data_IF_949565762813
#
_entry.id   IF_949565762813
#
_cell.length_a   1.000
_cell.length_b   1.000
_cell.length_c   1.000
_cell.angle_alpha   90.00
_cell.angle_beta   90.00
_cell.angle_gamma   90.00
#
_symmetry.space_group_name_H-M   'P 1'
#
loop_
_entity.id
_entity.type
_entity.pdbx_description
1 polymer ?
#
# COMPACT_ATOMS: atom_id res chain seq x y z
N UNK A 1 -1.21 -5.09 -16.24
CA UNK A 1 -2.33 -4.79 -14.70
C UNK A 1 -2.47 -6.09 -14.03
N UNK A 2 -3.13 -6.19 -12.89
CA UNK A 2 -3.77 -7.90 -12.63
C UNK A 2 -5.35 -8.11 -13.14
N UNK A 3 -5.57 -9.07 -12.76
CA UNK A 3 -6.88 -9.70 -13.49
C UNK A 3 -7.90 -9.53 -12.48
N UNK A 4 -7.56 -9.40 -11.40
CA UNK A 4 -8.82 -8.58 -10.46
C UNK A 4 -9.14 -7.13 -10.78
N UNK A 5 -7.96 -6.52 -11.23
CA UNK A 5 -8.91 -5.09 -11.61
C UNK A 5 -9.79 -5.40 -13.22
N UNK A 6 -9.14 -5.79 -14.09
CA UNK A 6 -10.32 -6.15 -14.75
C UNK A 6 -11.71 -6.72 -14.45
N UNK A 7 -11.66 -7.55 -13.92
CA UNK A 7 -12.71 -8.32 -13.18
C UNK A 7 -13.82 -7.00 -12.19
N UNK A 8 -12.89 -6.56 -11.47
CA UNK A 8 -13.38 -5.68 -11.38
C UNK A 8 -14.28 -4.19 -11.85
N UNK A 9 -13.87 -4.05 -12.90
CA UNK A 9 -14.41 -3.30 -14.18
C UNK A 9 -15.38 -3.70 -14.69
N UNK A 10 -15.11 -5.08 -14.99
CA UNK A 10 -16.60 -5.55 -15.57
C UNK A 10 -17.60 -6.03 -14.63
N UNK A 11 -17.39 -6.75 -13.30
CA UNK A 11 -18.31 -6.41 -12.56
C UNK A 11 -18.98 -4.95 -12.41
N UNK A 12 -18.54 -4.02 -12.37
CA UNK A 12 -19.28 -3.05 -12.52
C UNK A 12 -19.84 -2.34 -13.59
N UNK A 13 -19.28 -2.67 -14.62
CA UNK A 13 -20.15 -2.50 -15.90
C UNK A 13 -21.60 -3.03 -15.87
N UNK A 14 -21.30 -4.58 -15.77
CA UNK A 14 -22.04 -5.69 -16.11
C UNK A 14 -23.46 -4.82 -14.54
N UNK A 15 -23.09 -4.68 -13.67
CA UNK A 15 -24.18 -4.03 -12.58
C UNK A 15 -24.68 -3.04 -12.92
N UNK A 16 -24.06 -1.79 -13.75
CA UNK A 16 -24.85 -0.94 -14.67
C UNK A 16 -25.60 -1.16 -15.42
N UNK A 17 -25.25 -1.96 -16.67
CA UNK A 17 -26.17 -2.38 -17.65
C UNK A 17 -27.70 -3.24 -16.67
N UNK A 18 -27.67 -4.10 -15.51
CA UNK A 18 -28.79 -4.50 -15.17
C UNK A 18 -29.15 -3.44 -14.29
N UNK A 19 -28.94 -2.49 -13.48
CA UNK A 19 -29.78 -1.88 -12.86
C UNK A 19 -29.51 -0.18 -13.33
N UNK A 20 -29.16 0.01 -14.37
CA UNK A 20 -28.94 1.24 -14.85
C UNK A 20 -28.37 2.62 -14.23
N UNK A 21 -28.12 2.54 -12.50
CA UNK A 21 -27.33 3.34 -11.58
C UNK A 21 -25.98 2.25 -11.05
N UNK A 22 -25.02 3.64 -11.05
CA UNK A 22 -23.68 3.19 -10.57
C UNK A 22 -23.28 4.95 -9.53
N UNK A 23 -23.73 4.28 -8.41
CA UNK A 23 -23.79 5.56 -7.60
C UNK A 23 -22.18 5.82 -6.93
N UNK A 24 -21.40 5.79 -7.54
CA UNK A 24 -19.88 5.63 -7.08
C UNK A 24 -19.11 7.25 -7.03
N UNK A 25 -18.29 8.16 -6.30
CA UNK A 25 -17.65 9.26 -6.81
C UNK A 25 -16.08 8.64 -7.40
N UNK A 26 -16.24 7.50 -7.73
CA UNK A 26 -14.93 6.42 -7.99
C UNK A 26 -15.12 5.75 -9.04
N UNK A 27 -15.89 5.78 -9.88
CA UNK A 27 -16.20 5.40 -11.50
C UNK A 27 -17.41 6.07 -12.34
N UNK A 28 -16.19 6.28 -13.24
CA UNK A 28 -17.23 7.35 -14.48
C UNK A 28 -17.48 6.21 -15.81
N UNK A 29 -18.47 6.32 -16.45
CA UNK A 29 -18.79 5.67 -17.81
C UNK A 29 -18.73 6.95 -19.18
N UNK A 30 -17.91 7.05 -19.94
CA UNK A 30 -17.95 7.70 -21.04
C UNK A 30 -18.47 6.89 -22.37
N UNK A 31 -19.37 6.86 -23.17
CA UNK A 31 -19.54 6.47 -24.78
C UNK A 31 -18.25 6.55 -25.51
N UNK A 32 -17.18 7.85 -25.72
CA UNK A 32 -16.43 7.93 -26.24
C UNK A 32 -15.09 8.70 -25.62
N UNK A 33 -13.88 8.33 -26.08
CA UNK A 33 -12.76 8.82 -25.86
C UNK A 33 -12.96 10.68 -25.91
N UNK A 34 -12.34 10.95 -24.98
CA UNK A 34 -11.79 12.49 -24.98
C UNK A 34 -11.30 12.86 -26.87
N UNK A 35 -11.64 13.58 -27.34
CA UNK A 35 -10.48 13.91 -28.28
C UNK A 35 -9.11 14.98 -27.76
N UNK A 36 -8.03 14.01 -27.30
CA UNK A 36 -7.01 14.44 -26.42
C UNK A 36 -6.25 15.28 -27.33
N UNK A 37 -6.14 15.62 -29.07
CA UNK A 37 -5.72 16.48 -29.73
C UNK A 37 -5.96 18.07 -29.59
N UNK A 38 -6.86 18.29 -28.76
CA UNK A 38 -8.10 18.94 -28.47
C UNK A 38 -7.60 20.08 -27.41
N UNK A 39 -7.70 21.19 -27.02
CA UNK A 39 -7.53 21.65 -25.79
C UNK A 39 -8.94 21.61 -24.53
N UNK A 40 -9.93 21.33 -25.18
CA UNK A 40 -11.16 21.08 -25.13
C UNK A 40 -11.37 19.60 -24.20
N UNK A 41 -11.31 18.87 -24.97
CA UNK A 41 -10.95 17.05 -24.52
C UNK A 41 -9.75 17.05 -23.62
N UNK A 42 -9.16 17.89 -23.75
CA UNK A 42 -6.99 17.29 -22.38
C UNK A 42 -8.40 18.01 -21.29
N UNK A 43 -9.01 19.67 -21.11
CA UNK A 43 -9.87 20.18 -20.33
C UNK A 43 -10.61 19.67 -19.72
N UNK A 44 -11.43 18.31 -20.51
CA UNK A 44 -12.68 17.78 -20.06
C UNK A 44 -11.85 16.47 -18.83
N UNK A 45 -10.65 15.54 -20.36
CA UNK A 45 -10.38 14.89 -19.21
C UNK A 45 -9.69 15.08 -17.71
N UNK A 46 -8.88 16.02 -18.03
CA UNK A 46 -7.93 16.95 -16.81
C UNK A 46 -9.08 16.64 -15.57
N UNK A 47 -10.10 17.48 -15.62
CA UNK A 47 -11.51 17.87 -14.77
C UNK A 47 -11.84 16.92 -14.19
N UNK A 48 -12.17 15.58 -15.22
CA UNK A 48 -12.93 14.23 -14.94
C UNK A 48 -11.55 13.33 -14.35
N UNK A 49 -10.43 13.54 -14.54
CA UNK A 49 -9.70 12.28 -13.71
C UNK A 49 -8.95 13.39 -12.20
N UNK A 50 -8.77 14.66 -12.23
CA UNK A 50 -8.74 14.89 -11.07
C UNK A 50 -9.43 14.96 -10.32
N UNK A 51 -11.01 15.17 -10.44
CA UNK A 51 -12.39 14.81 -9.82
C UNK A 51 -12.54 13.65 -9.13
N UNK A 52 -12.44 12.96 -9.93
CA UNK A 52 -12.55 11.37 -8.98
C UNK A 52 -11.86 10.42 -8.15
N UNK A 53 -10.15 11.72 -8.69
CA UNK A 53 -8.98 11.25 -7.64
C UNK A 53 -8.88 11.96 -6.60
N UNK A 54 -9.16 13.16 -6.47
CA UNK A 54 -9.81 13.91 -5.42
C UNK A 54 -10.68 13.53 -4.30
N UNK A 55 -11.57 13.28 -4.85
CA UNK A 55 -13.17 12.91 -4.62
C UNK A 55 -12.70 11.64 -3.10
N UNK A 56 -13.13 11.89 -2.16
CA UNK A 56 -13.54 10.53 -0.70
C UNK A 56 -13.86 9.36 -1.13
N UNK A 57 -12.81 8.36 -0.92
CA UNK A 57 -12.94 7.25 -0.80
C UNK A 57 -12.07 6.51 -1.21
N UNK A 58 -11.54 5.58 -0.59
CA UNK A 58 -10.79 4.18 -0.52
C UNK A 58 -10.66 3.58 -1.83
N UNK A 59 -11.65 3.36 -2.30
CA UNK A 59 -11.93 2.38 -3.16
C UNK A 59 -11.20 2.67 -5.03
N UNK A 60 -10.86 1.56 -5.79
CA UNK A 60 -10.45 1.96 -6.93
C UNK A 60 -11.21 2.93 -7.73
N UNK A 61 -10.53 3.75 -8.68
CA UNK A 61 -10.84 5.12 -9.39
C UNK A 61 -10.96 4.32 -10.90
N UNK A 62 -11.84 4.71 -11.80
CA UNK A 62 -12.02 4.24 -13.19
C UNK A 62 -12.77 4.89 -13.90
N UNK A 63 -12.35 5.07 -15.18
CA UNK A 63 -12.95 5.81 -16.32
C UNK A 63 -13.17 5.02 -17.10
N UNK A 64 -14.39 4.45 -17.40
CA UNK A 64 -14.59 3.23 -18.59
C UNK A 64 -15.16 4.07 -19.77
N UNK A 65 -14.66 3.76 -21.05
CA UNK A 65 -15.27 4.40 -22.88
C UNK A 65 -16.15 2.96 -23.05
N UNK A 66 -16.66 3.32 -23.78
CA UNK A 66 -17.35 2.60 -24.62
C UNK A 66 -18.79 2.42 -24.03
N UNK A 67 -19.37 3.04 -23.43
CA UNK A 67 -20.32 2.42 -22.58
C UNK A 67 -21.92 3.89 -22.43
N UNK A 68 -22.34 3.83 -23.69
CA UNK A 68 -23.85 4.61 -23.45
C UNK A 68 -24.40 4.62 -22.26
N UNK A 69 -25.29 5.85 -21.75
CA UNK A 69 -26.15 6.54 -21.02
C UNK A 69 -27.30 5.53 -21.48
N UNK A 70 -27.91 5.11 -23.02
CA UNK A 70 -28.91 4.09 -23.30
C UNK A 70 -28.06 2.34 -22.94
N UNK A 71 -27.19 2.29 -22.19
CA UNK A 71 -26.72 1.09 -22.08
C UNK A 71 -26.48 0.35 -23.21
N UNK A 72 -25.95 1.03 -23.91
CA UNK A 72 -25.25 -0.05 -25.34
C UNK A 72 -23.77 0.16 -25.22
N UNK A 73 -23.13 -0.96 -25.20
CA UNK A 73 -21.02 -1.21 -25.82
C UNK A 73 -20.75 -0.81 -26.81
N UNK A 74 -20.01 0.04 -26.92
CA UNK A 74 -18.89 0.08 -27.87
C UNK A 74 -18.02 -0.64 -27.73
N UNK A 75 -16.59 -0.55 -28.75
CA UNK A 75 -15.43 -1.17 -29.09
C UNK A 75 -14.73 0.18 -28.88
N UNK A 76 -13.65 0.08 -28.02
CA UNK A 76 -13.09 0.87 -27.83
C UNK A 76 -11.68 0.94 -27.77
N UNK A 77 -10.26 1.59 -28.31
CA UNK A 77 -9.15 1.88 -27.86
C UNK A 77 -8.28 2.85 -27.82
N UNK A 78 -7.29 2.76 -27.54
CA UNK A 78 -6.67 3.99 -27.08
C UNK A 78 -6.60 4.97 -28.00
N UNK A 79 -5.92 4.51 -28.80
CA UNK A 79 -5.99 5.14 -30.36
C UNK A 79 -7.52 6.28 -30.77
N UNK A 80 -8.88 6.00 -30.10
CA UNK A 80 -9.78 6.62 -29.94
C UNK A 80 -9.77 8.21 -29.31
N UNK A 81 -8.68 8.44 -28.60
CA UNK A 81 -8.38 9.53 -27.64
C UNK A 81 -7.03 10.10 -28.68
N UNK A 82 -7.18 10.02 -30.03
CA UNK A 82 -5.98 10.50 -30.73
C UNK A 82 -4.38 10.71 -30.44
N UNK A 83 -4.23 9.82 -29.53
CA UNK A 83 -3.05 9.05 -28.78
C UNK A 83 -2.87 8.22 -29.50
N UNK A 84 -1.42 7.50 -29.25
CA UNK A 84 -1.07 5.52 -30.08
C UNK A 84 -0.59 5.04 -29.06
N UNK A 85 -0.93 5.45 -27.79
CA UNK A 85 -0.03 4.70 -26.72
C UNK A 85 -0.42 6.11 -25.00
N UNK A 86 -0.47 4.74 -23.35
CA UNK A 86 -0.82 5.74 -22.48
C UNK A 86 0.31 6.37 -22.33
N UNK A 87 1.79 7.18 -22.56
CA UNK A 87 2.74 7.71 -22.59
C UNK A 87 2.22 9.17 -23.11
N UNK A 88 1.87 9.04 -24.45
CA UNK A 88 1.33 10.86 -24.66
C UNK A 88 -0.05 11.15 -23.14
N UNK A 89 -0.72 10.29 -22.66
CA UNK A 89 -2.12 11.05 -22.01
C UNK A 89 -1.16 11.28 -20.74
N UNK A 90 0.21 10.29 -20.20
CA UNK A 90 0.58 10.66 -19.45
C UNK A 90 1.19 12.44 -19.23
N UNK A 91 1.70 12.62 -20.29
CA UNK A 91 3.07 13.82 -20.76
C UNK A 91 1.46 14.88 -20.36
N UNK A 92 0.09 14.51 -20.70
CA UNK A 92 -0.67 15.59 -20.85
C UNK A 92 -0.68 16.09 -19.00
N UNK A 93 -1.18 15.03 -18.16
CA UNK A 93 -1.17 14.64 -16.85
C UNK A 93 0.36 15.81 -16.18
N UNK A 94 1.20 14.75 -16.47
CA UNK A 94 2.45 15.99 -16.15
C UNK A 94 2.55 17.52 -16.19
N UNK A 95 2.15 17.90 -17.40
CA UNK A 95 2.69 19.20 -17.90
C UNK A 95 1.41 20.32 -17.34
N UNK A 96 0.00 19.33 -16.93
CA UNK A 96 -0.91 20.11 -16.76
C UNK A 96 -1.59 20.25 -15.26
N UNK A 97 -1.02 19.51 -14.42
CA UNK A 97 -1.24 18.71 -12.66
C UNK A 97 -0.64 19.11 -12.12
N UNK A 98 -0.91 20.17 -10.82
CA UNK A 98 0.67 19.42 -9.80
C UNK A 98 0.46 18.41 -9.15
N UNK A 99 1.58 18.41 -8.99
CA UNK A 99 1.54 16.79 -8.28
C UNK A 99 0.98 15.85 -9.08
N UNK A 100 1.35 15.26 -10.23
CA UNK A 100 0.62 14.36 -11.33
C UNK A 100 0.89 12.66 -10.82
N UNK A 101 -0.79 12.18 -10.99
CA UNK A 101 -0.86 11.15 -9.95
C UNK A 101 -0.76 9.67 -11.21
N UNK A 102 -0.42 8.65 -10.56
CA UNK A 102 -0.42 7.42 -11.48
C UNK A 102 -1.93 6.89 -12.28
N UNK A 103 -1.58 6.43 -13.35
CA UNK A 103 -2.48 6.10 -13.91
C UNK A 103 -2.38 4.74 -14.59
N UNK A 104 -3.51 3.67 -15.05
CA UNK A 104 -2.87 2.43 -16.17
C UNK A 104 -4.03 2.58 -17.06
N UNK A 105 -3.54 2.28 -18.55
CA UNK A 105 -4.78 2.25 -19.50
C UNK A 105 -5.14 0.51 -19.82
N UNK A 106 -5.58 0.01 -19.61
CA UNK A 106 -5.93 -1.54 -20.39
C UNK A 106 -7.44 -1.75 -20.81
N UNK A 107 -7.69 -2.78 -21.36
CA UNK A 107 -8.67 -3.03 -21.96
C UNK A 107 -9.92 -4.08 -21.39
N UNK A 108 -11.47 -4.27 -21.34
CA UNK A 108 -12.09 -5.82 -20.61
C UNK A 108 -13.23 -6.06 -21.65
N UNK A 109 -12.44 -7.39 -21.85
CA UNK A 109 -13.91 -7.76 -22.60
C UNK A 109 -15.85 -8.01 -21.67
N UNK A 110 -16.64 -7.06 -22.28
CA UNK A 110 -18.27 -7.35 -21.71
C UNK A 110 -19.04 -7.56 -23.12
N UNK A 111 -19.78 -8.51 -22.54
CA UNK A 111 -21.09 -8.69 -23.73
C UNK A 111 -20.24 -9.00 -25.05
N UNK A 112 -18.89 -9.28 -25.18
CA UNK A 112 -18.09 -9.38 -26.26
C UNK A 112 -17.79 -8.18 -26.95
N UNK A 113 -17.71 -7.24 -26.49
CA UNK A 113 -17.51 -5.63 -26.67
C UNK A 113 -15.85 -5.22 -25.61
N UNK A 114 -15.16 -5.09 -26.38
CA UNK A 114 -13.83 -4.53 -25.79
C UNK A 114 -13.75 -3.43 -25.62
N UNK A 115 -14.21 -2.62 -24.19
CA UNK A 115 -14.15 -2.19 -23.69
C UNK A 115 -12.49 -0.97 -23.03
N UNK A 116 -12.40 -0.20 -23.33
CA UNK A 116 -11.51 0.73 -22.87
C UNK A 116 -11.51 1.27 -21.21
N UNK A 117 -10.24 1.45 -20.58
CA UNK A 117 -10.55 1.96 -19.28
C UNK A 117 -9.13 2.52 -18.83
N UNK A 118 -9.13 3.40 -18.08
CA UNK A 118 -8.23 4.02 -17.16
C UNK A 118 -8.67 3.75 -15.86
N UNK A 119 -7.52 2.77 -15.17
CA UNK A 119 -7.23 2.56 -13.68
C UNK A 119 -6.30 4.06 -13.01
N UNK A 120 -7.23 4.73 -11.92
CA UNK A 120 -6.67 5.76 -11.41
C UNK A 120 -6.33 5.71 -10.40
N UNK A 121 -5.00 5.43 -9.92
CA UNK A 121 -4.04 4.44 -8.33
C UNK A 121 -5.00 6.06 -7.79
N UNK A 122 -4.82 5.31 -6.28
CA UNK A 122 -5.18 5.90 -5.05
C UNK A 122 -3.77 6.74 -4.74
N UNK A 123 -4.10 7.79 -4.94
CA UNK A 123 -3.47 9.26 -4.29
C UNK A 123 -3.12 9.26 -2.92
N UNK A 124 -1.83 9.89 -3.04
CA UNK A 124 -1.12 10.52 -1.53
C UNK A 124 -0.61 11.60 -1.56
N UNK A 125 -1.23 11.97 -2.61
CA UNK A 125 -0.94 13.35 -2.85
C UNK A 125 -1.82 15.04 -3.18
N UNK A 126 -3.20 14.11 -2.82
CA UNK A 126 -4.29 15.07 -2.96
C UNK A 126 -3.99 16.32 -1.94
N UNK A 127 -4.66 17.55 -2.13
CA UNK A 127 -5.25 17.46 -3.80
C UNK A 127 -4.44 17.89 -5.04
N UNK A 128 -4.74 17.07 -5.95
CA UNK A 128 -4.26 17.54 -7.33
C UNK A 128 -5.24 18.96 -8.19
N UNK A 129 -4.49 19.39 -8.50
CA UNK A 129 -4.66 20.87 -9.19
C UNK A 129 -4.16 21.06 -10.11
N UNK A 130 -5.31 21.48 -11.52
CA UNK A 130 -5.34 21.53 -12.19
C UNK A 130 -4.39 23.15 -12.94
N UNK A 131 -3.52 22.97 -13.03
CA UNK A 131 -2.77 24.48 -13.00
C UNK A 131 -3.06 25.47 -13.83
N UNK A 132 -3.90 25.12 -15.05
CA UNK A 132 -4.39 26.20 -15.65
C UNK A 132 -5.74 25.75 -16.48
N UNK A 133 -7.13 25.82 -16.15
CA UNK A 133 -8.16 25.42 -16.71
C UNK A 133 -9.14 26.29 -17.35
N UNK A 134 -9.30 25.91 -18.57
CA UNK A 134 -9.95 26.92 -19.40
C UNK A 134 -11.34 26.24 -19.36
N UNK A 135 -12.68 27.38 -18.90
CA UNK A 135 -14.21 26.95 -18.62
C UNK A 135 -14.31 27.46 -20.46
N UNK A 136 -14.70 26.72 -21.51
CA UNK A 136 -15.16 27.00 -22.62
C UNK A 136 -16.50 27.48 -22.49
N UNK A 137 -17.68 27.63 -21.90
CA UNK A 137 -18.61 28.59 -21.90
C UNK A 137 -18.14 29.84 -21.26
N UNK A 138 -17.11 30.26 -20.61
CA UNK A 138 -16.91 31.15 -19.95
C UNK A 138 -15.88 31.77 -20.46
N UNK A 139 -15.10 31.14 -21.25
CA UNK A 139 -14.09 31.57 -21.66
C UNK A 139 -12.65 32.26 -21.16
N UNK A 140 -12.65 32.05 -19.80
CA UNK A 140 -12.27 32.36 -18.46
C UNK A 140 -10.93 31.29 -18.33
N UNK A 141 -9.81 31.40 -18.05
CA UNK A 141 -8.94 30.58 -17.36
C UNK A 141 -8.87 30.84 -16.21
N UNK A 142 -9.03 29.68 -14.91
CA UNK A 142 -9.09 29.45 -14.12
C UNK A 142 -7.62 28.76 -13.73
N UNK A 143 -6.91 29.76 -12.74
CA UNK A 143 -5.51 28.92 -12.08
C UNK A 143 -5.96 28.02 -11.02
N UNK A 144 -4.68 27.27 -11.04
CA UNK A 144 -4.77 26.53 -9.79
C UNK A 144 -6.16 25.80 -9.59
N UNK A 145 -7.10 25.29 -10.61
CA UNK A 145 -8.13 24.99 -10.11
C UNK A 145 -8.42 23.43 -9.47
N UNK A 146 -9.23 23.39 -8.37
CA UNK A 146 -9.35 21.71 -7.88
C UNK A 146 -10.93 21.14 -8.58
N UNK A 147 -11.08 20.09 -8.36
CA UNK A 147 -12.39 20.01 -8.81
C UNK A 147 -12.63 18.30 -8.06
N UNK A 148 -13.91 18.06 -7.51
CA UNK A 148 -14.16 16.56 -6.79
C UNK A 148 -15.30 16.49 -7.54
N UNK A 149 -15.60 14.92 -7.63
CA UNK A 149 -17.15 14.38 -7.75
C UNK A 149 -18.54 14.99 -6.27
N UNK A 150 -19.34 15.11 -6.92
CA UNK A 150 -20.89 15.07 -5.89
C UNK A 150 -21.71 14.43 -6.51
N UNK A 151 -21.11 12.97 -6.53
CA UNK A 151 -22.71 12.26 -7.27
C UNK A 151 -21.74 12.49 -8.89
N UNK A 152 -22.93 12.67 -9.76
CA UNK A 152 -22.66 12.94 -11.42
C UNK A 152 -21.80 14.31 -11.48
N UNK A 153 -21.95 15.06 -10.59
CA UNK A 153 -21.78 16.52 -10.89
C UNK A 153 -20.23 16.79 -10.28
N UNK A 154 -19.55 17.46 -11.31
CA UNK A 154 -18.16 17.92 -11.02
C UNK A 154 -18.12 19.15 -10.56
N UNK A 155 -17.83 19.54 -8.96
CA UNK A 155 -17.64 21.09 -8.43
C UNK A 155 -16.26 21.19 -7.71
N UNK A 156 -15.79 22.54 -7.48
CA UNK A 156 -14.93 23.02 -6.95
C UNK A 156 -15.27 22.90 -5.21
N UNK A 157 -13.81 22.52 -4.64
CA UNK A 157 -14.15 21.75 -3.63
C UNK A 157 -14.50 22.85 -1.97
N UNK A 158 -15.32 22.48 -1.47
CA UNK A 158 -15.31 23.23 -0.39
C UNK A 158 -14.09 23.16 0.60
N UNK A 159 -14.21 24.13 1.89
CA UNK A 159 -12.96 23.86 2.61
C UNK A 159 -13.14 22.16 3.31
N UNK A 160 -14.19 22.01 3.67
CA UNK A 160 -14.16 20.76 4.39
C UNK A 160 -13.91 19.14 3.23
N UNK A 161 -14.01 19.63 1.98
CA UNK A 161 -13.49 18.86 1.28
C UNK A 161 -12.11 18.71 1.24
N UNK A 162 -11.54 19.53 1.16
CA UNK A 162 -9.69 19.67 1.29
C UNK A 162 -9.62 19.14 2.21
N UNK A 163 -10.10 19.69 3.71
CA UNK A 163 -9.76 19.05 4.72
C UNK A 163 -9.64 17.74 4.80
N UNK A 164 -10.77 16.65 4.43
CA UNK A 164 -10.97 15.61 4.05
C UNK A 164 -9.75 14.50 3.12
N UNK A 165 -9.37 16.02 2.33
CA UNK A 165 -8.26 14.93 0.97
C UNK A 165 -7.04 14.95 1.97
N UNK A 166 -6.66 16.25 2.72
CA UNK A 166 -5.38 16.12 3.81
C UNK A 166 -5.84 14.67 4.69
N UNK A 167 -7.02 14.90 5.62
CA UNK A 167 -6.59 13.32 5.91
C UNK A 167 -6.81 12.57 5.60
N UNK A 168 -7.50 12.35 4.45
CA UNK A 168 -7.12 10.50 3.47
C UNK A 168 -5.59 10.91 3.12
N UNK A 169 -5.09 11.19 2.84
CA UNK A 169 -3.48 11.12 2.49
C UNK A 169 -3.10 10.93 3.71
N UNK A 170 -2.95 10.73 4.74
CA UNK A 170 -2.10 10.83 6.05
C UNK A 170 -3.08 9.06 6.38
N UNK A 171 -4.10 9.10 6.03
CA UNK A 171 -4.90 7.71 6.22
C UNK A 171 -4.93 6.28 5.32
N UNK A 172 -5.01 6.89 3.69
CA UNK A 172 -4.65 5.76 2.64
C UNK A 172 -3.35 4.90 3.56
N UNK A 173 -3.53 3.85 4.17
CA UNK A 173 -2.84 2.88 4.58
C UNK A 173 -2.09 2.51 3.30
N UNK A 174 -1.01 2.90 3.97
CA UNK A 174 -0.09 2.82 2.53
C UNK A 174 0.21 1.31 2.47
N UNK A 175 0.14 0.39 1.57
CA UNK A 175 0.52 -1.28 1.77
C UNK A 175 1.87 -1.69 1.89
N UNK A 176 2.67 -1.43 3.10
CA UNK A 176 3.29 -1.80 3.85
C UNK A 176 3.11 -3.21 3.81
N UNK A 177 3.24 -3.92 2.27
CA UNK A 177 3.08 -5.83 2.48
C UNK A 177 4.57 -5.85 2.69
N UNK A 178 4.74 -6.42 3.56
CA UNK A 178 6.05 -7.29 3.39
C UNK A 178 6.50 -9.26 4.13
N UNK A 179 6.92 -10.06 2.78
CA UNK A 179 7.06 -11.21 3.79
C UNK A 179 8.25 -11.39 3.92
N UNK A 180 8.19 -11.75 5.21
CA UNK A 180 9.63 -12.08 6.28
C UNK A 180 10.06 -13.50 6.59
N UNK A 181 10.83 -13.78 6.27
CA UNK A 181 10.81 -15.24 6.03
C UNK A 181 12.31 -15.41 6.98
N UNK A 182 12.39 -15.99 7.99
CA UNK A 182 13.76 -16.52 8.96
C UNK A 182 13.72 -17.73 9.12
N UNK A 183 14.91 -18.56 8.79
CA UNK A 183 14.97 -19.61 8.62
C UNK A 183 15.44 -20.26 10.10
N UNK A 184 15.32 -21.22 11.05
CA UNK A 184 15.51 -21.46 12.18
C UNK A 184 16.26 -23.15 12.33
N UNK A 185 16.86 -23.74 11.24
CA UNK A 185 17.30 -24.41 11.26
C UNK A 185 18.84 -23.92 12.00
N UNK A 186 19.14 -24.98 13.08
CA UNK A 186 20.40 -24.90 14.13
C UNK A 186 20.72 -24.03 14.99
N UNK A 187 20.47 -23.11 15.97
CA UNK A 187 20.97 -22.63 16.92
C UNK A 187 21.74 -22.37 17.83
N UNK A 188 22.89 -21.86 16.88
CA UNK A 188 24.11 -21.48 18.23
C UNK A 188 23.50 -20.70 19.39
N UNK A 189 23.88 -21.17 20.47
CA UNK A 189 23.73 -19.87 21.74
C UNK A 189 25.29 -20.11 21.97
N UNK A 190 25.84 -18.80 22.08
CA UNK A 190 27.13 -19.03 22.72
C UNK A 190 26.78 -17.45 23.97
N UNK A 191 26.89 -18.62 25.16
CA UNK A 191 27.03 -17.27 26.41
C UNK A 191 28.12 -16.83 26.68
N UNK A 192 28.32 -15.17 26.98
CA UNK A 192 29.10 -14.85 27.31
C UNK A 192 29.24 -14.72 28.58
N UNK A 193 30.11 -15.28 29.49
CA UNK A 193 29.84 -15.55 31.37
C UNK A 193 30.60 -13.82 31.59
N UNK A 194 31.63 -12.80 30.95
CA UNK A 194 32.76 -12.39 31.18
C UNK A 194 32.03 -10.78 32.40
N UNK A 195 30.96 -10.87 32.41
CA UNK A 195 30.39 -9.64 33.47
C UNK A 195 28.92 -10.14 33.85
N UNK A 196 28.85 -11.21 34.69
CA UNK A 196 27.42 -11.74 35.12
C UNK A 196 26.24 -11.63 34.51
N UNK A 197 26.01 -11.45 33.42
CA UNK A 197 24.88 -11.32 32.32
C UNK A 197 25.45 -12.54 31.15
N UNK A 198 24.90 -13.25 31.32
CA UNK A 198 24.40 -14.24 29.95
C UNK A 198 23.88 -13.49 29.06
N UNK A 199 24.39 -13.21 28.24
CA UNK A 199 24.37 -12.51 26.32
C UNK A 199 24.16 -13.95 25.63
N UNK A 200 22.89 -14.26 25.58
CA UNK A 200 22.79 -15.04 24.38
C UNK A 200 22.58 -14.09 22.77
N UNK A 201 23.68 -15.06 21.98
CA UNK A 201 23.78 -14.50 20.40
C UNK A 201 22.56 -15.83 19.50
N UNK A 202 21.60 -15.02 18.83
CA UNK A 202 21.25 -16.35 17.29
C UNK A 202 21.36 -15.00 16.50
N UNK A 203 22.86 -15.99 15.60
CA UNK A 203 22.98 -15.69 14.07
C UNK A 203 22.03 -16.24 13.11
N UNK A 204 21.34 -15.69 12.29
CA UNK A 204 20.15 -16.42 11.00
C UNK A 204 20.22 -15.52 9.60
N UNK A 205 20.02 -15.90 8.80
CA UNK A 205 19.68 -15.26 7.26
C UNK A 205 18.01 -15.07 7.43
N UNK A 206 17.91 -13.58 8.03
CA UNK A 206 16.56 -12.85 7.23
C UNK A 206 16.71 -12.07 5.85
N UNK A 207 15.69 -12.56 5.55
CA UNK A 207 14.69 -12.45 4.66
C UNK A 207 13.51 -11.18 4.15
N UNK A 208 13.75 -10.61 4.03
CA UNK A 208 12.76 -9.52 3.79
C UNK A 208 11.92 -8.85 2.55
N UNK A 209 11.23 -9.38 2.30
CA UNK A 209 10.70 -9.13 0.59
C UNK A 209 9.63 -8.10 0.57
N UNK A 210 10.19 -6.92 -0.10
CA UNK A 210 9.25 -5.73 -0.14
C UNK A 210 7.95 -5.77 -1.13
N UNK A 211 6.95 -6.44 -0.61
CA UNK A 211 5.96 -6.63 -1.75
C UNK A 211 4.85 -4.98 -2.02
N UNK A 212 5.17 -4.20 -0.89
CA UNK A 212 4.99 -3.02 -1.04
C UNK A 212 5.28 -2.01 -2.16
N UNK A 213 4.34 -0.91 -1.84
CA UNK A 213 4.40 -0.16 -2.76
C UNK A 213 5.19 1.07 -2.64
N UNK A 214 6.10 1.28 -1.35
CA UNK A 214 6.97 2.42 -0.86
C UNK A 214 8.14 1.49 -0.61
N UNK A 215 9.49 2.05 -0.21
CA UNK A 215 10.26 1.72 0.30
C UNK A 215 10.25 1.50 1.72
N UNK A 216 10.75 0.45 2.17
CA UNK A 216 10.67 0.36 3.94
C UNK A 216 12.16 0.36 4.10
N UNK A 217 11.80 1.02 5.40
CA UNK A 217 13.02 1.42 6.44
C UNK A 217 13.13 0.92 7.85
N UNK A 218 13.99 0.08 7.46
CA UNK A 218 13.67 -0.84 9.14
C UNK A 218 14.78 -0.95 9.87
N UNK A 219 14.44 -0.20 11.61
CA UNK A 219 15.46 0.06 12.44
C UNK A 219 16.05 -0.86 13.12
N UNK A 220 14.80 -1.72 13.38
CA UNK A 220 15.25 -2.71 14.43
C UNK A 220 14.03 -4.14 14.24
N UNK A 221 14.83 -5.20 14.57
CA UNK A 221 14.05 -6.33 14.20
C UNK A 221 13.99 -6.81 15.93
N UNK A 222 12.80 -7.16 16.11
CA UNK A 222 12.46 -7.97 17.23
C UNK A 222 12.14 -9.48 17.18
N UNK A 223 12.85 -10.61 17.47
CA UNK A 223 12.43 -12.10 17.46
C UNK A 223 12.34 -12.19 18.91
N UNK A 224 10.69 -12.69 19.01
CA UNK A 224 10.02 -13.11 20.36
C UNK A 224 9.40 -14.50 20.53
N UNK A 225 10.18 -15.41 21.43
CA UNK A 225 9.75 -16.34 21.71
C UNK A 225 8.82 -16.45 22.45
N UNK A 226 7.58 -16.90 22.41
CA UNK A 226 6.30 -17.58 23.68
C UNK A 226 6.57 -18.51 24.12
N UNK A 227 6.83 -18.97 25.36
CA UNK A 227 7.56 -20.12 26.26
C UNK A 227 6.22 -20.89 27.19
N UNK A 228 5.05 -19.75 26.86
CA UNK A 228 3.94 -19.88 28.38
C UNK A 228 4.06 -18.77 28.88
N UNK A 229 4.67 -19.39 30.26
CA UNK A 229 4.34 -17.87 31.29
C UNK A 229 5.57 -17.29 31.27
N UNK A 230 6.61 -17.66 29.89
CA UNK A 230 7.61 -16.85 29.81
C UNK A 230 8.25 -16.23 28.39
N UNK A 231 8.20 -14.92 27.99
CA UNK A 231 9.07 -14.54 26.81
C UNK A 231 10.32 -13.95 26.30
N UNK A 232 10.82 -14.56 25.80
CA UNK A 232 12.29 -14.27 25.19
C UNK A 232 12.29 -13.44 24.31
N UNK A 233 12.94 -12.31 24.20
CA UNK A 233 12.91 -11.07 23.29
C UNK A 233 14.39 -11.17 23.08
N UNK A 234 14.66 -11.28 21.73
CA UNK A 234 15.77 -11.21 20.94
C UNK A 234 15.86 -10.05 20.46
N UNK A 235 16.88 -8.68 20.21
CA UNK A 235 16.88 -7.57 19.68
C UNK A 235 17.95 -7.87 18.86
N UNK A 236 17.64 -7.39 17.50
CA UNK A 236 18.76 -7.03 16.61
C UNK A 236 18.41 -5.23 16.42
N UNK A 237 19.98 -4.82 16.44
CA UNK A 237 19.66 -3.45 16.00
C UNK A 237 20.41 -3.08 15.09
N UNK A 238 20.42 -2.20 13.79
CA UNK A 238 21.02 -2.26 12.77
C UNK A 238 22.12 -1.82 13.35
N UNK A 239 23.52 -2.39 12.67
CA UNK A 239 24.77 -1.46 12.88
C UNK A 239 25.31 -0.35 12.33
N UNK A 240 25.31 0.74 13.24
CA UNK A 240 25.36 2.26 13.13
C UNK A 240 24.03 2.60 12.59
N UNK A 241 23.17 2.67 13.45
CA UNK A 241 21.95 3.20 13.45
C UNK A 241 21.30 3.46 12.00
N UNK A 242 21.60 3.07 10.98
CA UNK A 242 21.66 3.87 9.26
C UNK A 242 20.24 2.17 9.15
N UNK A 243 19.31 2.63 8.69
CA UNK A 243 17.65 1.85 8.41
C UNK A 243 17.93 0.82 7.29
N UNK A 244 17.75 -0.54 7.47
CA UNK A 244 17.81 -1.59 6.05
C UNK A 244 16.68 -1.02 5.62
N UNK A 245 17.10 -0.06 4.02
CA UNK A 245 16.02 0.17 3.02
C UNK A 245 15.88 -0.66 2.00
N UNK A 246 14.66 -1.09 1.78
CA UNK A 246 14.26 -2.19 0.87
C UNK A 246 12.91 -1.67 0.19
N UNK A 247 14.13 -1.52 -1.29
CA UNK A 247 12.83 -0.67 -2.09
C UNK A 247 11.54 -1.45 -2.46
N UNK A 248 10.77 -1.39 -2.88
CA UNK A 248 9.54 -1.61 -3.43
C UNK A 248 10.29 -3.09 -4.42
N UNK A 249 9.25 -4.03 -4.31
CA UNK A 249 9.58 -5.63 -4.63
C UNK A 249 11.23 -5.76 -4.95
N UNK A 250 11.75 -5.72 -4.12
CA UNK A 250 13.39 -5.79 -4.17
C UNK A 250 13.02 -6.94 -2.32
N UNK A 251 14.22 -7.55 -2.26
CA UNK A 251 14.88 -8.22 -1.38
C UNK A 251 15.96 -8.44 -0.81
N UNK A 252 15.72 -7.84 0.89
CA UNK A 252 16.95 -8.21 1.36
C UNK A 252 17.25 -8.91 2.17
N UNK A 253 18.34 -9.54 2.10
CA UNK A 253 18.76 -10.65 2.64
C UNK A 253 20.15 -10.62 3.47
N UNK A 254 19.99 -10.49 4.68
CA UNK A 254 21.37 -10.68 5.70
C UNK A 254 21.22 -11.92 6.82
N UNK A 255 22.49 -11.90 7.14
CA UNK A 255 23.05 -13.03 8.60
C UNK A 255 22.93 -11.71 9.85
N UNK A 256 21.32 -12.19 10.24
CA UNK A 256 21.71 -10.78 11.85
C UNK A 256 21.83 -11.67 12.61
N UNK A 257 22.72 -10.93 13.91
CA UNK A 257 22.92 -11.49 15.12
C UNK A 257 22.28 -10.53 15.98
N UNK A 258 21.14 -11.34 16.22
CA UNK A 258 20.41 -11.16 17.63
C UNK A 258 20.84 -11.35 19.00
N UNK A 259 20.72 -10.20 19.80
CA UNK A 259 20.85 -10.39 20.85
C UNK A 259 19.84 -10.51 22.25
N UNK A 260 20.00 -11.09 22.90
CA UNK A 260 18.89 -11.48 24.33
C UNK A 260 19.76 -10.91 25.86
N UNK A 261 19.41 -9.73 26.55
CA UNK A 261 20.29 -9.46 27.62
C UNK A 261 19.64 -10.04 28.87
N UNK A 262 19.29 -11.37 29.47
CA UNK A 262 19.14 -11.48 30.49
C UNK A 262 19.67 -10.88 31.78
N UNK A 263 18.37 -10.01 32.33
CA UNK A 263 18.61 -9.65 34.02
C UNK A 263 19.41 -10.72 34.79
N UNK A 264 20.21 -10.01 36.02
CA UNK A 264 21.18 -11.66 36.62
C UNK A 264 20.50 -12.14 37.72
N UNK A 265 19.38 -12.53 37.86
CA UNK A 265 18.54 -13.34 38.52
C UNK A 265 18.50 -14.65 38.03
N UNK A 266 18.99 -15.58 38.67
CA UNK A 266 18.81 -16.95 38.96
C UNK A 266 19.20 -17.70 37.43
N UNK A 267 20.59 -18.49 37.83
CA UNK A 267 21.25 -19.50 37.25
C UNK A 267 19.86 -20.75 36.68
N UNK A 268 18.78 -20.30 37.38
CA UNK A 268 17.86 -21.38 36.56
C UNK A 268 17.14 -21.07 34.76
N UNK A 269 17.02 -19.85 34.80
CA UNK A 269 16.95 -19.23 33.30
C UNK A 269 18.11 -19.89 32.04
N UNK A 270 19.12 -19.79 32.35
CA UNK A 270 20.33 -20.16 31.17
C UNK A 270 19.96 -21.85 30.75
N UNK A 271 19.52 -22.66 31.60
CA UNK A 271 19.36 -23.85 31.54
C UNK A 271 17.96 -24.11 31.39
N UNK A 272 16.92 -23.08 31.89
CA UNK A 272 15.82 -23.57 31.44
C UNK A 272 15.75 -22.88 29.71
N UNK A 273 16.33 -21.77 29.09
CA UNK A 273 16.43 -21.20 27.92
C UNK A 273 16.99 -22.32 26.76
N UNK A 274 18.29 -23.11 27.09
CA UNK A 274 19.07 -23.96 26.47
C UNK A 274 18.10 -24.88 26.75
N UNK A 275 17.34 -26.05 27.77
CA UNK A 275 16.65 -26.83 27.57
C UNK A 275 14.87 -26.42 26.52
N UNK A 276 14.86 -25.38 26.54
CA UNK A 276 13.23 -24.55 25.36
C UNK A 276 13.88 -24.73 24.50
N UNK A 277 15.02 -23.93 23.90
CA UNK A 277 15.89 -24.10 22.84
C UNK A 277 15.94 -25.33 22.34
N UNK A 278 16.40 -26.14 23.13
CA UNK A 278 16.55 -27.18 22.54
C UNK A 278 15.59 -28.46 22.41
N UNK A 279 14.86 -27.87 23.15
CA UNK A 279 12.98 -28.50 22.73
C UNK A 279 12.56 -28.24 21.71
N UNK A 280 12.79 -27.08 21.54
CA UNK A 280 12.17 -26.22 20.21
C UNK A 280 12.81 -27.19 18.47
N UNK A 281 14.20 -27.18 19.24
CA UNK A 281 15.25 -27.32 18.13
C UNK A 281 15.09 -28.75 17.60
N UNK A 282 14.84 -29.90 18.87
CA UNK A 282 15.35 -31.19 18.65
C UNK A 282 13.51 -31.99 18.11
N UNK A 283 12.62 -31.09 18.59
CA UNK A 283 10.87 -31.72 18.33
C UNK A 283 10.49 -30.54 18.10
N UNK A 284 10.33 -30.15 17.04
CA UNK A 284 9.25 -29.26 16.52
C UNK A 284 7.80 -28.90 16.28
N UNK A 285 7.27 -30.53 16.53
CA UNK A 285 6.17 -30.98 16.77
C UNK A 285 5.34 -30.75 17.98
N UNK A 286 6.12 -30.20 19.39
CA UNK A 286 6.34 -30.49 20.66
C UNK A 286 5.58 -29.20 21.21
N UNK A 287 4.93 -28.54 21.29
CA UNK A 287 4.30 -27.10 21.78
C UNK A 287 4.36 -26.10 21.07
N UNK A 288 3.40 -25.24 21.19
CA UNK A 288 3.02 -24.23 20.47
C UNK A 288 4.30 -22.63 21.02
N UNK A 289 4.88 -23.07 20.35
CA UNK A 289 6.38 -22.13 20.42
C UNK A 289 5.89 -20.57 19.63
N UNK A 290 5.47 -19.64 19.81
CA UNK A 290 4.85 -18.67 18.82
C UNK A 290 5.86 -18.22 18.82
N UNK A 291 6.85 -17.98 17.58
CA UNK A 291 7.81 -16.89 17.30
C UNK A 291 7.33 -15.93 16.73
N UNK A 292 6.86 -14.54 16.95
CA UNK A 292 7.14 -13.41 16.66
C UNK A 292 7.81 -12.52 16.48
N UNK A 293 7.95 -12.06 14.78
CA UNK A 293 9.26 -11.30 14.44
C UNK A 293 8.09 -9.41 14.14
N UNK A 294 8.74 -8.36 14.45
CA UNK A 294 8.26 -7.10 14.73
C UNK A 294 9.78 -6.30 13.92
N UNK A 295 9.61 -5.74 13.47
CA UNK A 295 9.89 -4.84 12.56
C UNK A 295 9.51 -3.61 13.16
N UNK A 296 10.25 -2.61 13.40
CA UNK A 296 10.07 -0.97 13.63
C UNK A 296 10.43 -0.66 12.14
N UNK A 297 9.73 1.09 11.65
CA UNK A 297 10.07 1.35 10.72
C UNK A 297 9.28 2.80 11.11
N UNK A 298 10.77 3.60 11.80
CA UNK A 298 10.26 5.18 11.63
C UNK A 298 10.96 5.31 13.08
N UNK A 299 10.84 6.41 13.69
CA UNK A 299 10.78 7.33 14.85
C UNK A 299 10.15 6.78 16.32
N UNK A 300 8.68 6.76 15.83
CA UNK A 300 7.83 5.97 16.41
C UNK A 300 8.22 5.03 17.23
N UNK A 301 8.79 5.12 17.95
CA UNK A 301 8.81 3.72 18.73
C UNK A 301 8.04 4.01 19.99
N UNK A 302 7.03 3.00 20.52
CA UNK A 302 6.29 3.21 21.71
C UNK A 302 6.98 3.01 22.72
N UNK A 303 7.63 3.94 23.53
CA UNK A 303 8.53 4.21 24.64
C UNK A 303 8.39 3.10 25.96
N UNK A 304 6.64 2.49 25.84
CA UNK A 304 6.37 1.86 26.83
C UNK A 304 6.48 0.37 26.26
N UNK A 305 7.00 -0.57 26.31
CA UNK A 305 6.79 -1.98 26.08
C UNK A 305 7.24 -2.84 27.77
N UNK A 306 5.90 -1.83 28.76
CA UNK A 306 6.20 -2.62 29.56
C UNK A 306 4.70 -3.11 29.85
N UNK A 307 3.95 -3.99 29.54
CA UNK A 307 2.56 -4.64 29.58
C UNK A 307 1.81 -4.25 30.39
N UNK A 308 0.10 -4.01 30.50
CA UNK A 308 -0.91 -4.89 29.90
C UNK A 308 -2.04 -3.67 29.79
N UNK A 309 -3.10 -4.97 28.84
CA UNK A 309 -4.46 -4.00 27.93
C UNK A 309 -4.44 -3.47 26.81
N UNK A 310 -4.44 -4.79 25.65
CA UNK A 310 -4.42 -4.36 23.97
C UNK A 310 -5.69 -3.71 23.62
N UNK A 311 -6.56 -2.37 23.87
CA UNK A 311 -7.70 -1.75 22.92
C UNK A 311 -6.69 -0.66 22.40
N UNK A 312 -6.91 -1.34 20.93
CA UNK A 312 -6.79 -0.66 19.96
C UNK A 312 -5.34 0.38 19.75
N UNK A 313 -4.42 0.34 18.76
CA UNK A 313 -5.01 0.54 17.12
C UNK A 313 -4.21 -0.36 16.43
N UNK A 314 -5.05 -1.02 15.80
CA UNK A 314 -4.02 -2.47 14.86
C UNK A 314 -3.79 -1.67 13.38
N UNK A 315 -2.09 -1.44 13.04
CA UNK A 315 -1.95 -1.83 11.83
C UNK A 315 -2.15 -3.23 12.33
N UNK A 316 -2.59 -4.16 10.98
CA UNK A 316 -2.37 -5.61 10.67
C UNK A 316 -1.26 -5.97 10.72
N UNK A 317 -0.96 -7.00 11.82
CA UNK A 317 0.25 -7.40 11.30
C UNK A 317 1.14 -8.06 10.17
N UNK A 318 1.70 -7.75 9.97
CA UNK A 318 2.31 -8.05 8.54
C UNK A 318 2.64 -9.68 8.78
N UNK A 319 1.81 -10.60 8.16
CA UNK A 319 1.46 -12.00 8.52
C UNK A 319 2.50 -13.04 8.24
N UNK A 320 3.59 -13.39 9.20
CA UNK A 320 4.56 -14.01 9.20
C UNK A 320 4.06 -15.25 9.16
N UNK A 321 4.14 -16.07 7.60
CA UNK A 321 4.23 -17.34 7.79
C UNK A 321 5.52 -18.11 7.87
N UNK A 322 5.85 -18.75 8.64
CA UNK A 322 7.17 -19.54 9.19
C UNK A 322 6.55 -20.82 8.63
N UNK A 323 7.91 -20.93 8.29
CA UNK A 323 7.92 -22.37 7.57
C UNK A 323 9.16 -22.94 7.91
#
# INVERSE_FOLDING_TARGET
MNDEIRDEVRAKVLQYLSFGRLETNKFELKREWYNLRESHGKNEFLRDATAIINSYGGENAFIVFGVAESKELFDTKIEDSGYKDSASIKDIIDANVDKPFRFDVDHVNVNGKNLCFIYLHPSLDKPHVIVKYVNDNKGRAQENAIFIRSGSAKVSPTKGDLDRMYIERNTILVERKADVSINFHGFHFSTDVNNRVATHTLERPLLIENRGTRVLAVYKIFLQFDLGDEKLVFIHETIAKKPIVIPPNDIYRENLKFFCKETPHRNQTSNKLNNVVNSVLENPRHGDVVCTLLLATGEDLPTNLFMPNINHAKLPPVGVRIY
#
